data_IF_074836771278
#
_entry.id   IF_074836771278
#
_cell.length_a   1.000
_cell.length_b   1.000
_cell.length_c   1.000
_cell.angle_alpha   90.00
_cell.angle_beta   90.00
_cell.angle_gamma   90.00
#
_symmetry.space_group_name_H-M   'P 1'
#
loop_
_entity.id
_entity.type
_entity.pdbx_description
1 polymer ?
#
# COMPACT_ATOMS: atom_id res chain seq x y z
N UNK A 1 -42.12 34.21 -1.57
CA UNK A 1 -41.33 33.61 -2.52
C UNK A 1 -40.43 32.97 -1.61
N UNK A 2 -39.70 31.40 -1.65
CA UNK A 2 -38.57 30.75 -0.82
C UNK A 2 -37.84 31.13 -1.41
N UNK A 3 -36.50 31.26 -0.47
CA UNK A 3 -35.15 31.09 -0.72
C UNK A 3 -35.31 29.39 -1.36
N UNK A 4 -35.21 29.47 -2.56
CA UNK A 4 -34.85 27.61 -3.11
C UNK A 4 -33.40 27.14 -2.60
N UNK A 5 -33.16 26.34 -1.44
CA UNK A 5 -32.12 25.27 -0.88
C UNK A 5 -31.69 24.97 -2.49
N UNK A 6 -30.70 25.54 -3.28
CA UNK A 6 -30.33 24.62 -4.00
C UNK A 6 -29.30 24.11 -3.65
N UNK A 7 -29.82 22.13 -4.24
CA UNK A 7 -28.67 21.54 -3.16
C UNK A 7 -27.45 21.98 -3.35
N UNK A 8 -26.81 22.05 -2.97
CA UNK A 8 -25.49 22.12 -3.26
C UNK A 8 -25.15 20.47 -2.71
N UNK A 9 -25.32 19.96 -3.85
CA UNK A 9 -24.49 18.08 -3.45
C UNK A 9 -22.88 19.02 -4.08
N UNK A 10 -22.51 19.41 -3.30
CA UNK A 10 -21.18 19.40 -3.24
C UNK A 10 -20.74 18.23 -3.42
N UNK A 11 -19.96 18.21 -4.89
CA UNK A 11 -19.43 17.19 -6.03
C UNK A 11 -17.70 16.87 -5.09
N UNK A 12 -17.94 15.92 -4.41
CA UNK A 12 -16.82 15.57 -3.64
C UNK A 12 -15.47 16.26 -4.51
N UNK A 13 -14.42 17.31 -4.03
CA UNK A 13 -13.02 17.36 -4.78
C UNK A 13 -12.26 16.41 -5.38
N UNK A 14 -11.51 16.57 -6.34
CA UNK A 14 -10.69 15.29 -6.68
C UNK A 14 -9.53 15.02 -5.68
N UNK A 15 -9.25 16.32 -4.79
CA UNK A 15 -8.63 16.35 -3.69
C UNK A 15 -8.55 15.39 -1.99
N UNK A 16 -9.92 15.40 -1.94
CA UNK A 16 -10.68 14.87 -0.78
C UNK A 16 -10.65 13.25 -1.34
N UNK A 17 -10.76 12.96 -2.82
CA UNK A 17 -10.61 11.95 -3.03
C UNK A 17 -9.36 11.07 -2.96
N UNK A 18 -8.80 11.83 -3.51
CA UNK A 18 -6.91 11.16 -3.39
C UNK A 18 -6.79 11.49 -1.70
N UNK A 19 -7.57 12.40 -0.41
CA UNK A 19 -6.58 11.98 0.21
C UNK A 19 -7.19 10.71 0.93
N UNK A 20 -8.90 10.58 1.35
CA UNK A 20 -8.95 9.16 1.30
C UNK A 20 -8.37 8.03 0.66
N UNK A 21 -7.93 8.31 -0.65
CA UNK A 21 -7.22 7.21 -1.31
C UNK A 21 -6.01 6.79 -0.86
N UNK A 22 -5.06 8.13 -0.09
CA UNK A 22 -4.13 8.04 0.69
C UNK A 22 -4.10 7.31 2.07
N UNK A 23 -4.64 7.76 2.69
CA UNK A 23 -5.47 7.31 4.06
C UNK A 23 -6.06 5.91 3.85
N UNK A 24 -6.64 5.19 2.88
CA UNK A 24 -6.95 3.71 2.56
C UNK A 24 -5.80 2.70 2.51
N UNK A 25 -5.01 3.11 1.42
CA UNK A 25 -3.45 2.94 1.09
C UNK A 25 -3.04 2.76 2.38
N UNK A 26 -2.56 3.97 3.20
CA UNK A 26 -1.71 3.52 4.58
C UNK A 26 -2.32 2.51 5.73
N UNK A 27 -3.63 2.73 5.49
CA UNK A 27 -4.53 1.16 6.87
C UNK A 27 -3.87 0.22 5.91
N UNK A 28 -4.27 -0.27 4.36
CA UNK A 28 -3.92 -0.88 4.26
C UNK A 28 -2.82 -1.67 4.03
N UNK A 29 -1.15 -0.42 4.19
CA UNK A 29 0.12 -0.62 4.36
C UNK A 29 0.23 -1.36 5.98
N UNK A 30 -0.32 -0.77 7.07
CA UNK A 30 -0.40 -1.02 8.35
C UNK A 30 -0.70 -2.81 8.34
N UNK A 31 -1.27 -3.01 8.04
CA UNK A 31 -1.69 -4.31 7.90
C UNK A 31 -1.29 -5.53 6.89
N UNK A 32 -0.51 -5.06 5.71
CA UNK A 32 0.45 -5.71 5.53
C UNK A 32 2.03 -5.67 5.54
N UNK A 33 2.10 -4.92 6.82
CA UNK A 33 3.38 -5.36 7.16
C UNK A 33 3.76 -6.25 8.42
N UNK A 34 2.42 -6.73 8.58
CA UNK A 34 2.47 -7.82 9.50
C UNK A 34 2.42 -9.44 8.93
N UNK A 35 2.65 -9.33 7.76
CA UNK A 35 2.66 -10.04 6.68
C UNK A 35 3.93 -10.75 5.95
N UNK A 36 4.29 -11.54 6.11
CA UNK A 36 5.72 -12.30 5.49
C UNK A 36 5.62 -12.07 4.08
N UNK A 37 6.44 -10.87 3.71
CA UNK A 37 6.94 -10.43 2.26
C UNK A 37 7.24 -11.53 1.22
N UNK A 38 8.13 -12.39 1.52
CA UNK A 38 8.21 -13.74 0.98
C UNK A 38 7.05 -14.48 0.29
N UNK A 39 5.92 -14.78 0.87
CA UNK A 39 4.42 -15.24 0.41
C UNK A 39 4.07 -14.77 -0.58
N UNK A 40 4.28 -13.00 -0.85
CA UNK A 40 3.28 -12.15 -1.41
C UNK A 40 4.23 -12.10 -3.14
N UNK A 41 5.64 -12.52 -3.05
CA UNK A 41 6.42 -12.23 -4.06
C UNK A 41 6.28 -12.99 -5.41
N UNK A 42 5.53 -14.07 -5.27
CA UNK A 42 4.94 -14.87 -6.40
C UNK A 42 4.19 -14.05 -6.84
N UNK A 43 2.93 -13.96 -6.00
CA UNK A 43 2.27 -12.94 -6.61
C UNK A 43 2.05 -11.67 -7.15
N UNK A 44 3.33 -11.10 -6.52
CA UNK A 44 3.33 -9.69 -6.99
C UNK A 44 3.85 -9.86 -8.62
N UNK A 45 4.52 -10.80 -8.62
CA UNK A 45 5.49 -11.12 -10.29
C UNK A 45 4.69 -12.00 -10.98
N UNK A 46 3.54 -12.46 -10.39
CA UNK A 46 2.18 -13.01 -11.80
C UNK A 46 1.47 -11.70 -12.15
N UNK A 47 1.23 -11.11 -11.24
CA UNK A 47 0.60 -9.72 -11.49
C UNK A 47 1.35 -8.96 -12.25
N UNK A 48 2.81 -8.76 -12.61
CA UNK A 48 3.74 -8.02 -13.56
C UNK A 48 3.79 -6.58 -12.23
N UNK A 49 3.13 -6.59 -11.30
CA UNK A 49 3.89 -5.53 -10.13
C UNK A 49 5.24 -5.61 -9.56
N UNK A 50 6.03 -6.48 -9.86
CA UNK A 50 7.07 -6.87 -9.29
C UNK A 50 7.97 -7.38 -10.45
N UNK A 51 8.88 -6.88 -11.34
CA UNK A 51 9.77 -7.72 -12.42
C UNK A 51 10.46 -8.90 -11.68
N UNK A 52 10.75 -10.10 -12.84
CA UNK A 52 11.54 -11.40 -11.91
C UNK A 52 13.07 -10.87 -11.47
N UNK A 53 13.66 -9.98 -12.08
CA UNK A 53 15.07 -9.05 -11.57
C UNK A 53 15.16 -8.45 -9.99
N UNK A 54 13.99 -8.04 -9.99
CA UNK A 54 13.52 -7.31 -8.55
C UNK A 54 13.25 -8.53 -7.50
N UNK A 55 12.15 -9.22 -7.78
CA UNK A 55 11.80 -10.37 -7.04
C UNK A 55 13.71 -10.79 -6.30
N UNK A 56 14.37 -11.34 -7.03
CA UNK A 56 15.58 -11.20 -5.92
C UNK A 56 16.59 -10.66 -4.98
N UNK A 57 15.97 -9.27 -5.48
CA UNK A 57 16.83 -7.98 -4.49
C UNK A 57 15.78 -8.03 -3.04
N UNK A 58 13.94 -7.92 -3.26
CA UNK A 58 13.21 -8.75 -2.60
C UNK A 58 14.07 -9.66 -1.33
N UNK A 59 14.54 -11.11 -1.91
CA UNK A 59 14.57 -12.02 -1.24
C UNK A 59 16.18 -11.85 -0.50
N UNK A 60 16.73 -10.54 -1.21
CA UNK A 60 17.89 -10.63 -0.55
C UNK A 60 17.81 -9.52 0.74
N UNK A 61 17.32 -8.71 0.60
CA UNK A 61 17.07 -7.80 1.61
C UNK A 61 16.27 -8.47 2.85
N UNK A 62 15.27 -8.89 2.71
CA UNK A 62 14.40 -9.45 3.79
C UNK A 62 15.84 -10.79 4.66
N UNK A 63 16.07 -11.14 3.48
CA UNK A 63 17.67 -12.48 4.44
C UNK A 63 18.64 -11.55 5.08
N UNK A 64 19.19 -10.46 4.72
CA UNK A 64 19.80 -9.63 5.17
C UNK A 64 19.21 -9.14 6.49
N UNK A 65 17.85 -8.60 6.19
CA UNK A 65 17.14 -7.60 7.63
C UNK A 65 16.41 -9.09 8.55
N UNK A 66 16.75 -10.17 8.15
CA UNK A 66 16.83 -11.32 9.11
C UNK A 66 18.08 -11.49 10.14
N UNK A 67 18.89 -11.53 9.34
CA UNK A 67 20.28 -11.78 9.53
C UNK A 67 20.92 -10.87 10.72
N UNK A 68 20.76 -9.60 10.78
CA UNK A 68 20.94 -8.54 11.12
C UNK A 68 19.59 -8.64 12.96
N UNK A 69 18.75 -9.18 12.48
CA UNK A 69 17.64 -9.09 13.96
C UNK A 69 18.29 -10.41 14.27
N UNK A 70 18.74 -11.46 13.77
CA UNK A 70 19.86 -12.54 14.88
C UNK A 70 21.21 -12.23 15.49
N UNK A 71 22.02 -11.23 14.93
CA UNK A 71 23.19 -10.88 15.15
C UNK A 71 22.98 -9.60 16.18
N UNK A 72 21.57 -9.09 16.65
CA UNK A 72 21.51 -7.96 17.70
C UNK A 72 20.87 -8.18 18.34
N UNK A 73 20.57 -9.94 18.58
CA UNK A 73 19.82 -10.42 19.84
C UNK A 73 20.61 -11.67 20.87
#
# INVERSE_FOLDING_TARGET
MTPNPGCITSSRSLADIRAEQADNLDRIRSRLISINVRDLVPFLVARQVLRTNEMSAVYSIVSCFLFLRKKLS
#
